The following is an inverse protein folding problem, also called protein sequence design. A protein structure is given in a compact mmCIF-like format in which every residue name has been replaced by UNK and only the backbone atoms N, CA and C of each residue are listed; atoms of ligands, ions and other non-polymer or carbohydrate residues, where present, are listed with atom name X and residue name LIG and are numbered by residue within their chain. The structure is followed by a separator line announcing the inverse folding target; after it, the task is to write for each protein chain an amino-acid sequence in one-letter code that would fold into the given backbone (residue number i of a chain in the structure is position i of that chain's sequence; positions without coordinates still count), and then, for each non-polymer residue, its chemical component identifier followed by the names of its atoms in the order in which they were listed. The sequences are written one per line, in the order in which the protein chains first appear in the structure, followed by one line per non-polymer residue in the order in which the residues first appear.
data_IF_232592612449
#
_entry.id   IF_232592612449
#
_cell.length_a   1.000
_cell.length_b   1.000
_cell.length_c   1.000
_cell.angle_alpha   90.00
_cell.angle_beta   90.00
_cell.angle_gamma   90.00
#
_symmetry.space_group_name_H-M   'P 1'
#
loop_
_entity.id
_entity.type
_entity.pdbx_description
1 polymer ?
#
# COMPACT_ATOMS: atom_id res chain seq x y z
N UNK A 1 31.55 29.24 50.55
CA UNK A 1 30.61 27.57 50.12
C UNK A 1 31.08 27.11 48.94
N UNK A 2 31.56 26.44 48.43
CA UNK A 2 31.98 26.06 47.05
C UNK A 2 30.55 25.43 46.27
N UNK A 3 29.94 26.47 45.27
CA UNK A 3 29.05 25.97 44.74
C UNK A 3 29.49 24.97 43.39
N UNK A 4 29.05 23.54 43.86
CA UNK A 4 29.43 22.86 42.44
C UNK A 4 28.27 22.57 41.84
N UNK A 5 28.53 22.91 40.31
CA UNK A 5 27.80 22.97 38.82
C UNK A 5 27.41 21.53 38.59
N UNK A 6 25.98 21.37 38.51
CA UNK A 6 25.61 19.89 38.76
C UNK A 6 25.34 20.20 37.52
N UNK A 7 24.78 21.01 36.93
CA UNK A 7 23.66 21.31 35.88
C UNK A 7 24.24 20.20 33.95
N UNK A 8 25.31 20.15 33.99
CA UNK A 8 26.16 19.47 33.53
C UNK A 8 25.71 17.87 33.29
N UNK A 9 25.87 17.44 35.02
CA UNK A 9 25.55 16.21 35.10
C UNK A 9 24.41 15.74 34.93
N UNK A 10 23.38 16.47 35.01
CA UNK A 10 21.99 16.57 35.12
C UNK A 10 21.41 16.33 33.66
N UNK A 11 21.75 17.36 32.90
CA UNK A 11 21.91 17.22 31.46
C UNK A 11 22.03 15.64 30.82
N UNK A 12 23.25 15.34 31.08
CA UNK A 12 23.62 13.99 30.61
C UNK A 12 23.31 12.61 30.69
N UNK A 13 22.65 13.04 32.07
CA UNK A 13 21.18 12.18 32.94
C UNK A 13 19.94 11.95 32.40
N UNK A 14 19.56 12.83 32.02
CA UNK A 14 18.06 13.45 31.52
C UNK A 14 18.40 12.51 29.97
N UNK A 15 19.84 13.07 29.77
CA UNK A 15 19.95 12.31 27.82
C UNK A 15 19.66 10.33 27.94
N UNK A 16 20.61 10.45 28.94
CA UNK A 16 20.72 8.65 29.50
C UNK A 16 19.24 8.15 29.39
N UNK A 17 18.42 8.62 30.09
CA UNK A 17 17.33 8.08 30.52
C UNK A 17 15.99 8.49 29.53
N UNK A 18 16.06 9.54 28.63
CA UNK A 18 15.80 9.77 26.71
C UNK A 18 15.82 8.83 26.36
N UNK A 19 17.06 8.52 25.99
CA UNK A 19 18.01 7.93 24.70
C UNK A 19 16.78 6.64 24.57
N UNK A 20 16.67 5.68 25.42
CA UNK A 20 15.98 4.50 25.26
C UNK A 20 14.47 5.05 25.10
N UNK A 21 13.85 5.91 25.42
CA UNK A 21 12.61 6.12 24.33
C UNK A 21 12.63 7.06 23.19
N UNK A 22 13.83 7.35 22.79
CA UNK A 22 13.82 8.04 21.54
C UNK A 22 14.58 6.85 20.50
N UNK A 23 15.04 5.96 20.60
CA UNK A 23 14.79 4.77 20.25
C UNK A 23 13.78 4.09 20.10
N UNK A 24 12.80 3.60 20.90
CA UNK A 24 11.33 2.94 20.73
C UNK A 24 10.07 3.46 19.83
N UNK A 25 11.09 5.28 19.37
CA UNK A 25 10.05 5.90 18.53
C UNK A 25 10.87 5.90 17.32
N UNK A 26 11.50 5.74 17.10
CA UNK A 26 12.47 5.71 15.65
C UNK A 26 12.66 4.26 15.25
N UNK A 27 12.27 3.53 15.29
CA UNK A 27 12.44 1.88 14.47
C UNK A 27 11.07 0.65 14.94
N UNK A 28 10.52 1.05 14.50
CA UNK A 28 9.39 0.05 14.62
C UNK A 28 9.15 -0.26 12.77
N UNK A 29 9.73 -1.79 12.40
CA UNK A 29 9.34 -1.82 10.67
C UNK A 29 8.09 -1.24 10.33
N UNK A 30 8.03 -0.24 10.01
CA UNK A 30 7.17 0.22 8.98
C UNK A 30 7.10 0.42 8.00
N UNK A 31 8.31 -0.30 7.35
CA UNK A 31 8.38 -0.27 5.80
C UNK A 31 7.55 -1.51 5.23
N UNK A 32 7.82 -2.91 5.92
CA UNK A 32 7.40 -4.22 5.57
C UNK A 32 6.13 -4.25 5.64
N UNK A 33 5.24 -3.72 6.20
CA UNK A 33 4.00 -3.93 6.75
C UNK A 33 3.40 -2.68 5.91
N UNK A 34 4.06 -1.63 5.45
CA UNK A 34 3.45 -0.68 4.22
C UNK A 34 3.87 -1.21 3.01
N UNK A 35 4.77 -2.31 3.01
CA UNK A 35 4.78 -2.44 1.55
C UNK A 35 3.98 -3.86 1.22
N UNK A 36 3.17 -4.26 2.15
CA UNK A 36 2.52 -5.18 1.95
C UNK A 36 1.08 -4.61 2.15
N UNK A 37 0.67 -3.75 3.10
CA UNK A 37 -0.61 -2.65 2.76
C UNK A 37 -0.84 -2.60 1.23
N UNK A 38 0.44 -2.19 0.28
CA UNK A 38 0.32 -1.41 -0.57
C UNK A 38 0.22 -2.51 -1.52
N UNK A 39 0.83 -3.74 -1.52
CA UNK A 39 0.65 -5.19 -2.29
C UNK A 39 -0.76 -5.23 -2.16
N UNK A 40 -1.54 -5.11 -1.36
CA UNK A 40 -2.77 -5.62 -1.18
C UNK A 40 -3.91 -4.71 -1.37
N UNK A 41 -4.01 -3.09 -1.55
CA UNK A 41 -4.05 -1.90 -2.49
C UNK A 41 -4.40 -2.58 -3.60
N UNK A 42 -2.79 -3.08 -4.05
CA UNK A 42 -3.21 -2.94 -5.79
C UNK A 42 -3.55 -3.94 -6.38
N UNK A 43 -3.73 -5.42 -5.60
CA UNK A 43 -4.11 -6.27 -5.94
C UNK A 43 -5.58 -6.34 -6.12
N UNK A 44 -6.36 -5.60 -5.19
CA UNK A 44 -7.88 -4.80 -4.90
C UNK A 44 -8.32 -4.13 -6.09
N UNK A 45 -7.35 -3.09 -6.25
CA UNK A 45 -7.46 -1.96 -7.89
C UNK A 45 -7.88 -3.16 -8.84
N UNK A 46 -6.61 -3.90 -9.08
CA UNK A 46 -6.78 -4.83 -9.82
C UNK A 46 -8.10 -5.60 -10.26
N UNK A 47 -8.43 -6.09 -8.99
CA UNK A 47 -9.62 -7.22 -8.85
C UNK A 47 -11.07 -5.89 -9.66
N UNK A 48 -10.68 -4.44 -9.08
CA UNK A 48 -11.92 -3.92 -9.25
C UNK A 48 -11.71 -3.50 -10.57
N UNK A 49 -11.11 -3.20 -11.44
CA UNK A 49 -10.67 -2.77 -12.91
C UNK A 49 -11.08 -3.81 -13.62
N UNK A 50 -10.67 -5.18 -13.03
CA UNK A 50 -11.24 -6.67 -14.11
C UNK A 50 -12.93 -6.71 -13.93
N UNK A 51 -13.43 -6.25 -12.32
CA UNK A 51 -14.35 -6.43 -12.83
C UNK A 51 -15.24 -5.12 -13.39
N UNK A 52 -14.95 -4.24 -13.71
CA UNK A 52 -15.44 -2.91 -14.45
C UNK A 52 -15.18 -3.45 -16.08
N UNK A 53 -14.40 -3.50 -16.35
CA UNK A 53 -13.64 -4.38 -17.68
C UNK A 53 -14.62 -5.72 -17.94
N UNK A 54 -14.83 -6.34 -17.14
CA UNK A 54 -15.61 -7.48 -17.73
C UNK A 54 -17.05 -7.48 -17.67
N UNK A 55 -17.80 -6.19 -17.09
CA UNK A 55 -18.89 -5.57 -17.21
C UNK A 55 -18.87 -4.88 -18.86
N UNK A 56 -18.22 -4.37 -19.13
CA UNK A 56 -18.11 -3.27 -19.97
C UNK A 56 -18.07 -3.79 -21.44
N UNK A 57 -16.90 -5.14 -21.17
CA UNK A 57 -16.48 -5.97 -22.90
C UNK A 57 -17.44 -6.78 -23.20
N UNK A 58 -18.62 -7.23 -22.06
CA UNK A 58 -19.89 -8.17 -22.12
C UNK A 58 -20.50 -7.62 -23.15
N UNK A 59 -21.00 -6.34 -22.85
CA UNK A 59 -21.88 -5.63 -24.20
C UNK A 59 -21.55 -5.29 -25.47
N UNK A 60 -20.14 -5.47 -25.62
CA UNK A 60 -19.41 -4.78 -27.10
C UNK A 60 -19.08 -5.76 -28.11
N UNK A 61 -18.57 -7.40 -27.76
CA UNK A 61 -18.13 -7.76 -28.82
C UNK A 61 -19.11 -9.31 -29.84
N UNK A 62 -18.52 -8.45 -30.93
CA UNK A 62 -18.63 -9.46 -32.42
C UNK A 62 -17.68 -9.84 -32.65
N UNK A 63 -16.41 -9.25 -32.26
CA UNK A 63 -15.07 -9.42 -32.36
C UNK A 63 -14.87 -11.28 -32.11
N UNK A 64 -15.23 -11.56 -30.86
CA UNK A 64 -14.57 -13.25 -30.55
C UNK A 64 -16.01 -13.73 -30.56
N UNK A 65 -15.79 -14.62 -32.42
CA UNK A 65 -17.57 -15.94 -32.48
C UNK A 65 -17.39 -16.50 -31.06
N UNK A 66 -18.74 -16.75 -31.08
CA UNK A 66 -19.64 -17.20 -30.09
C UNK A 66 -19.17 -18.84 -29.37
N UNK A 67 -17.86 -19.03 -29.92
CA UNK A 67 -17.22 -20.59 -29.16
C UNK A 67 -16.39 -20.55 -27.66
N UNK A 68 -16.96 -21.65 -27.11
CA UNK A 68 -16.29 -21.96 -25.57
C UNK A 68 -15.28 -21.15 -25.39
N UNK A 69 -13.99 -20.75 -26.74
CA UNK A 69 -12.82 -20.82 -26.34
C UNK A 69 -13.35 -18.84 -26.13
N UNK A 70 -13.89 -18.57 -26.45
CA UNK A 70 -14.16 -16.56 -26.37
C UNK A 70 -13.80 -16.45 -24.98
N UNK A 71 -14.83 -16.74 -23.98
CA UNK A 71 -14.61 -16.63 -22.54
C UNK A 71 -12.87 -16.86 -22.03
N UNK A 72 -12.43 -17.63 -22.25
CA UNK A 72 -10.67 -18.33 -21.93
C UNK A 72 -10.38 -16.69 -22.54
N UNK A 73 -9.73 -16.57 -23.89
CA UNK A 73 -9.63 -15.48 -24.46
C UNK A 73 -9.89 -14.14 -24.03
N UNK A 74 -11.05 -13.56 -23.19
CA UNK A 74 -11.68 -12.51 -22.47
C UNK A 74 -10.88 -12.65 -21.15
N UNK A 75 -11.19 -13.87 -20.72
CA UNK A 75 -10.64 -13.73 -19.46
C UNK A 75 -9.83 -13.72 -18.76
N UNK A 76 -8.23 -14.05 -19.68
CA UNK A 76 -7.08 -13.84 -20.05
C UNK A 76 -6.83 -12.30 -20.41
N UNK A 77 -7.25 -11.99 -21.49
CA UNK A 77 -6.72 -10.60 -22.41
C UNK A 77 -7.52 -9.25 -20.68
N UNK A 78 -8.80 -9.69 -20.32
CA UNK A 78 -9.26 -9.02 -19.02
C UNK A 78 -8.10 -9.15 -17.84
N UNK A 79 -7.44 -10.44 -17.73
CA UNK A 79 -6.45 -10.47 -16.65
C UNK A 79 -5.18 -9.57 -17.17
N UNK A 80 -4.51 -9.40 -17.88
CA UNK A 80 -3.71 -9.17 -18.06
C UNK A 80 -3.70 -7.35 -18.37
N UNK A 81 -4.81 -7.21 -18.87
CA UNK A 81 -4.77 -5.22 -18.67
C UNK A 81 -5.73 -5.16 -17.37
N UNK A 82 -5.96 -5.91 -16.69
CA UNK A 82 -6.30 -5.15 -15.59
C UNK A 82 -5.04 -5.14 -14.07
N UNK A 83 -4.39 -6.15 -14.23
CA UNK A 83 -3.08 -6.12 -14.10
C UNK A 83 -2.04 -4.79 -15.09
N UNK A 84 -1.88 -4.61 -15.81
CA UNK A 84 -1.28 -3.58 -16.52
C UNK A 84 -1.68 -2.07 -15.98
N UNK A 85 -2.93 -1.80 -15.90
CA UNK A 85 -3.67 -0.99 -15.67
C UNK A 85 -3.86 -0.61 -14.03
N UNK A 86 -3.79 -1.47 -13.42
CA UNK A 86 -3.53 -1.62 -11.46
C UNK A 86 -2.07 -0.55 -11.20
N UNK A 87 -2.44 -0.39 -10.29
CA UNK A 87 -1.31 1.07 -10.06
C UNK A 87 -1.05 2.35 -10.39
N UNK A 88 -1.35 2.49 -11.91
CA UNK A 88 -1.54 3.29 -12.94
C UNK A 88 -3.04 4.64 -12.79
N UNK A 89 -4.19 3.41 -12.11
CA UNK A 89 -5.12 4.85 -12.22
C UNK A 89 -5.55 5.22 -11.07
N UNK A 90 -4.04 5.04 -10.02
CA UNK A 90 -4.39 5.81 -8.34
C UNK A 90 -5.26 5.42 -7.80
N UNK A 91 -6.22 4.44 -7.97
CA UNK A 91 -7.30 4.40 -6.51
C UNK A 91 -6.52 2.96 -5.50
N UNK A 92 -5.26 2.55 -6.16
CA UNK A 92 -4.81 1.92 -5.03
C UNK A 92 -3.95 2.92 -4.03
N UNK A 93 -3.19 3.87 -4.87
CA UNK A 93 -2.74 5.15 -3.33
C UNK A 93 -3.44 5.47 -2.87
N UNK A 94 -4.70 5.97 -3.53
CA UNK A 94 -5.86 6.67 -2.39
C UNK A 94 -6.04 5.85 -1.19
N UNK A 95 -6.12 4.19 -1.51
CA UNK A 95 -7.07 3.08 -1.10
C UNK A 95 -5.62 3.27 0.40
N UNK A 96 -4.47 3.19 0.04
CA UNK A 96 -3.31 3.15 0.95
C UNK A 96 -3.51 4.21 1.88
N UNK A 97 -3.19 4.83 0.87
CA UNK A 97 -3.07 6.48 1.61
C UNK A 97 -4.07 6.50 3.23
N UNK A 98 -5.74 6.37 2.84
CA UNK A 98 -6.60 6.43 3.56
C UNK A 98 -6.61 5.50 4.82
N UNK A 99 -6.04 4.28 4.17
CA UNK A 99 -5.97 3.30 5.12
C UNK A 99 -4.67 3.33 6.39
N UNK A 100 -3.49 4.40 5.82
CA UNK A 100 -2.38 4.50 6.53
C UNK A 100 -2.57 5.87 7.55
N UNK A 101 -3.78 6.30 7.19
CA UNK A 101 -4.11 7.49 7.71
C UNK A 101 -4.98 7.25 9.13
N UNK A 102 -5.59 6.40 9.05
CA UNK A 102 -6.77 5.30 9.73
C UNK A 102 -5.82 4.48 10.22
N UNK A 103 -4.74 3.73 10.41
CA UNK A 103 -4.24 3.11 11.35
C UNK A 103 -3.48 3.56 12.61
#
# INVERSE_FOLDING_TARGET
MLNVDTSAALSSYNKFATSSIENRRADKPQSEQDALLKEQTDAFEAFLVKSVLDIALKDENPLFGKDAGDEIYHSMYNDTMSKALSGNLGFSELLFNYLKERA
#
